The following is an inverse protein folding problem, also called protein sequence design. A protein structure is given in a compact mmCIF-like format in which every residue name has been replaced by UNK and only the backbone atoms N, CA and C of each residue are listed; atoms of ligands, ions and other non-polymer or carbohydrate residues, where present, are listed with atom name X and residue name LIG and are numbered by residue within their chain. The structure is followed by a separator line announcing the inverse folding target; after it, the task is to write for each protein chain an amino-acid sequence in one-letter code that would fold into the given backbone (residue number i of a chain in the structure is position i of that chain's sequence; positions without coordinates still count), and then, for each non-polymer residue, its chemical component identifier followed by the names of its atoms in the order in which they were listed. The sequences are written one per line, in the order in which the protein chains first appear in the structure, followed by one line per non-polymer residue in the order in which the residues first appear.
data_IF_467650766240
#
_entry.id   IF_467650766240
#
_cell.length_a   1.000
_cell.length_b   1.000
_cell.length_c   1.000
_cell.angle_alpha   90.00
_cell.angle_beta   90.00
_cell.angle_gamma   90.00
#
_symmetry.space_group_name_H-M   'P 1'
#
loop_
_entity.id
_entity.type
_entity.pdbx_description
1 polymer ?
#
# COMPACT_ATOMS: atom_id res chain seq x y z
N UNK A 1 7.45 -7.92 8.76
CA UNK A 1 8.03 -6.67 9.24
C UNK A 1 7.94 -5.44 8.57
N UNK A 2 7.70 -4.21 9.13
CA UNK A 2 8.06 -3.01 8.40
C UNK A 2 9.24 -3.22 7.31
N UNK A 3 10.28 -3.78 7.67
CA UNK A 3 11.66 -3.80 7.08
C UNK A 3 11.18 -4.63 5.97
N UNK A 4 11.07 -5.37 6.15
CA UNK A 4 11.09 -6.53 4.54
C UNK A 4 9.85 -5.82 3.83
N UNK A 5 9.25 -5.45 4.09
CA UNK A 5 8.30 -4.55 3.48
C UNK A 5 8.79 -3.37 2.52
N UNK A 6 8.79 -2.33 3.52
CA UNK A 6 10.18 -1.34 3.22
C UNK A 6 10.75 -1.75 1.84
N UNK A 7 11.99 -3.23 1.78
CA UNK A 7 12.89 -3.38 1.24
C UNK A 7 12.06 -4.12 -0.21
N UNK A 8 10.98 -4.76 -0.02
CA UNK A 8 10.24 -5.58 -1.00
C UNK A 8 9.54 -4.40 -1.96
N UNK A 9 9.18 -3.41 -1.40
CA UNK A 9 8.51 -1.97 -2.27
C UNK A 9 9.94 -1.44 -2.86
N UNK A 10 10.81 -1.21 -2.29
CA UNK A 10 12.23 -0.66 -3.06
C UNK A 10 12.81 -2.01 -4.18
N UNK A 11 12.69 -2.64 -3.76
CA UNK A 11 12.98 -3.78 -4.82
C UNK A 11 11.96 -3.85 -6.47
N UNK A 12 11.15 -3.73 -5.59
CA UNK A 12 9.94 -3.65 -6.81
C UNK A 12 9.83 -2.57 -8.04
N UNK A 13 9.96 -0.97 -7.27
CA UNK A 13 9.73 -0.39 -8.00
C UNK A 13 11.22 0.30 -8.79
N UNK A 14 12.43 -0.51 -8.09
CA UNK A 14 13.42 -0.41 -9.22
C UNK A 14 13.70 -1.17 -10.52
N UNK A 15 12.80 -1.66 -10.49
CA UNK A 15 12.45 -2.26 -11.76
C UNK A 15 12.35 -1.79 -12.89
N UNK A 16 12.56 -1.48 -14.20
CA UNK A 16 13.02 -0.25 -15.39
C UNK A 16 11.51 0.10 -15.95
N UNK A 17 10.39 -0.79 -15.80
CA UNK A 17 9.23 -1.07 -16.04
C UNK A 17 8.10 -0.38 -15.16
N UNK A 18 8.22 -0.43 -13.73
CA UNK A 18 7.71 -0.31 -12.84
C UNK A 18 7.53 1.87 -12.36
N UNK A 19 6.90 2.22 -12.48
CA UNK A 19 6.87 4.06 -12.32
C UNK A 19 5.33 3.51 -10.97
N UNK A 20 4.40 2.67 -11.12
CA UNK A 20 3.55 2.67 -10.29
C UNK A 20 2.95 1.79 -9.21
N UNK A 21 2.17 1.66 -8.06
CA UNK A 21 2.28 0.49 -7.64
C UNK A 21 0.79 0.71 -6.83
N UNK A 22 0.55 -0.49 -6.89
CA UNK A 22 -1.24 -0.81 -6.33
C UNK A 22 -1.02 -2.28 -5.16
N UNK A 23 -1.41 -1.98 -4.13
CA UNK A 23 -1.43 -2.97 -3.02
C UNK A 23 -2.59 -3.51 -2.83
N UNK A 24 -3.20 -4.99 -3.22
CA UNK A 24 -4.54 -5.44 -3.09
C UNK A 24 -4.13 -6.41 -2.36
N UNK A 25 -4.66 -6.80 -1.42
CA UNK A 25 -4.35 -8.04 -0.70
C UNK A 25 -6.22 -8.67 -0.21
N UNK A 26 -5.86 -9.87 -0.11
CA UNK A 26 -7.21 -10.15 0.52
C UNK A 26 -6.98 -10.23 2.52
N UNK A 27 -8.48 -10.51 2.34
CA UNK A 27 -8.20 -10.92 4.64
C UNK A 27 -7.43 -11.61 4.76
N UNK A 28 -6.53 -11.41 5.23
CA UNK A 28 -5.64 -12.28 5.96
C UNK A 28 -5.27 -12.07 7.60
N UNK A 29 -5.64 -13.02 8.51
CA UNK A 29 -5.93 -13.47 9.89
C UNK A 29 -4.64 -12.71 10.39
N UNK A 30 -3.66 -12.57 9.70
CA UNK A 30 -2.69 -12.42 10.69
C UNK A 30 -1.64 -11.21 10.03
N UNK A 31 -2.13 -10.49 9.35
CA UNK A 31 -1.97 -9.13 8.29
C UNK A 31 -1.86 -8.22 9.56
N UNK A 32 -1.47 -7.03 9.38
CA UNK A 32 -1.41 -6.53 10.39
C UNK A 32 -1.31 -5.02 9.18
N UNK A 33 -2.37 -4.07 8.59
CA UNK A 33 -2.27 -3.72 7.71
C UNK A 33 -1.32 -2.09 7.90
N UNK A 34 -1.86 -1.68 9.47
CA UNK A 34 -0.52 -0.35 9.69
C UNK A 34 0.86 -0.78 9.34
N UNK A 35 1.28 -2.13 9.27
CA UNK A 35 2.48 -2.77 9.06
C UNK A 35 3.27 -2.29 7.91
N UNK A 36 2.38 -2.81 6.85
CA UNK A 36 2.31 -2.93 5.47
C UNK A 36 1.97 -1.54 4.94
N UNK A 37 1.85 -0.62 5.35
CA UNK A 37 1.08 1.00 4.85
C UNK A 37 2.77 1.45 5.85
N UNK A 38 2.90 1.39 6.86
CA UNK A 38 4.22 1.33 7.02
C UNK A 38 5.59 1.56 6.40
N UNK A 39 5.42 0.05 5.55
CA UNK A 39 6.74 -0.32 4.97
C UNK A 39 6.50 0.30 3.70
N UNK A 40 5.71 -0.20 2.70
CA UNK A 40 5.55 0.27 1.64
C UNK A 40 5.48 2.23 1.69
N UNK A 41 5.30 2.74 2.28
CA UNK A 41 5.00 4.58 2.43
C UNK A 41 6.55 4.73 2.57
N UNK A 42 7.55 3.71 3.32
CA UNK A 42 8.91 4.25 3.88
C UNK A 42 9.78 3.54 2.42
N UNK A 43 9.63 2.55 2.07
CA UNK A 43 10.26 2.23 0.69
C UNK A 43 9.83 3.54 -0.75
N UNK A 44 8.88 3.90 -0.45
CA UNK A 44 9.00 5.15 -1.55
C UNK A 44 9.44 5.97 -1.19
N UNK A 45 9.53 6.26 -0.04
CA UNK A 45 10.12 7.74 0.75
C UNK A 45 11.82 7.81 0.02
N UNK A 46 12.49 6.47 0.93
CA UNK A 46 13.55 6.16 0.38
C UNK A 46 14.26 6.14 -0.92
N UNK A 47 13.42 5.75 -1.88
CA UNK A 47 13.70 6.24 -3.04
C UNK A 47 13.70 7.39 -3.65
N UNK A 48 13.21 8.76 -2.62
CA UNK A 48 13.31 10.02 -3.05
C UNK A 48 11.86 10.19 -3.67
N UNK A 49 10.74 9.15 -3.28
CA UNK A 49 9.44 9.72 -4.63
C UNK A 49 8.61 9.89 -3.23
N UNK A 50 7.47 10.18 -4.30
CA UNK A 50 6.20 10.95 -3.25
C UNK A 50 5.27 9.78 -3.59
N UNK A 51 4.89 9.13 -2.20
CA UNK A 51 3.76 8.37 -1.92
C UNK A 51 2.73 8.45 -2.86
N UNK A 52 2.03 9.75 -2.85
CA UNK A 52 0.75 10.14 -3.95
C UNK A 52 1.25 9.35 -5.41
N UNK A 53 2.29 9.93 -5.60
CA UNK A 53 2.61 9.92 -6.76
C UNK A 53 2.86 8.31 -7.91
N UNK A 54 3.27 7.76 -6.58
CA UNK A 54 3.44 5.98 -6.83
C UNK A 54 2.64 5.23 -6.13
N UNK A 55 1.83 5.12 -5.23
CA UNK A 55 0.70 4.32 -4.92
C UNK A 55 -0.47 4.56 -5.12
N UNK A 56 -0.96 4.09 -6.58
CA UNK A 56 -2.67 4.19 -7.11
C UNK A 56 -3.60 4.22 -6.26
N UNK A 57 -3.52 2.95 -5.53
CA UNK A 57 -4.27 2.33 -4.50
C UNK A 57 -3.89 1.73 -3.62
N UNK A 58 -4.61 1.49 -2.12
CA UNK A 58 -4.17 0.49 -1.35
C UNK A 58 -5.40 -0.18 -0.69
N UNK A 59 -5.37 -1.49 -0.92
CA UNK A 59 -6.73 -2.66 -0.25
C UNK A 59 -6.00 -3.43 0.40
N UNK A 60 -6.11 -3.00 1.91
CA UNK A 60 -5.55 -4.25 3.31
C UNK A 60 -6.63 -3.77 3.80
N UNK A 61 -7.48 -4.92 4.13
CA UNK A 61 -8.30 -4.95 5.04
C UNK A 61 -7.53 -5.84 5.98
N UNK A 62 -8.06 -5.97 7.56
CA UNK A 62 -7.64 -6.88 8.33
C UNK A 62 -7.40 -5.79 9.75
N UNK A 63 -6.57 -6.57 10.59
CA UNK A 63 -6.11 -5.73 11.95
C UNK A 63 -5.53 -4.40 11.54
N UNK A 64 -6.22 -3.79 12.61
CA UNK A 64 -5.05 -2.66 12.82
C UNK A 64 -5.73 -1.90 11.21
N UNK A 65 -7.20 -1.86 10.62
CA UNK A 65 -7.30 -0.90 9.20
C UNK A 65 -7.35 0.16 9.33
N UNK A 66 -7.63 0.89 10.75
CA UNK A 66 -7.98 2.06 10.97
C UNK A 66 -6.59 2.68 11.04
N UNK A 67 -5.60 2.45 11.69
CA UNK A 67 -4.80 2.68 11.94
C UNK A 67 -3.83 3.02 10.67
N UNK A 68 -3.64 1.94 9.74
CA UNK A 68 -3.23 2.16 8.23
C UNK A 68 -3.68 2.88 7.13
N UNK A 69 -5.06 2.73 7.71
CA UNK A 69 -6.03 4.27 6.68
C UNK A 69 -5.34 5.60 7.22
N UNK A 70 -5.10 5.84 8.93
CA UNK A 70 -4.74 7.03 9.13
C UNK A 70 -3.60 7.49 8.28
N UNK A 71 -2.11 6.43 8.42
CA UNK A 71 -1.05 6.74 7.81
C UNK A 71 -1.29 7.19 5.72
N UNK A 72 -2.26 6.08 5.67
CA UNK A 72 -2.21 6.60 3.82
C UNK A 72 -3.07 7.61 3.71
N UNK A 73 -3.90 8.13 4.56
CA UNK A 73 -4.60 9.29 4.51
C UNK A 73 -3.83 10.82 4.65
N UNK A 74 -2.81 10.31 5.54
CA UNK A 74 -1.80 11.63 5.54
C UNK A 74 -1.14 11.70 4.68
N UNK A 75 -0.83 10.49 3.97
CA UNK A 75 0.38 10.75 3.10
C UNK A 75 -0.67 10.77 1.14
N UNK A 76 -1.89 11.20 1.32
CA UNK A 76 -2.70 11.43 0.49
C UNK A 76 -3.26 10.68 -0.77
N UNK A 77 -3.10 9.11 -0.03
CA UNK A 77 -3.33 7.74 -0.86
C UNK A 77 -4.38 7.45 -0.80
N UNK A 78 -5.31 7.23 -2.10
CA UNK A 78 -6.76 6.41 -2.05
C UNK A 78 -6.79 4.80 -1.18
N UNK A 79 -7.16 4.38 -0.45
CA UNK A 79 -7.36 3.16 0.34
C UNK A 79 -8.72 2.92 0.10
N UNK A 80 -8.93 1.41 0.60
CA UNK A 80 -9.92 0.63 0.49
C UNK A 80 -9.92 -0.62 1.43
N UNK A 81 -11.34 -0.43 2.69
CA UNK A 81 -11.32 -1.38 3.05
C UNK A 81 -11.95 -2.80 2.91
N UNK A 82 -12.44 -3.58 3.68
CA UNK A 82 -13.03 -5.08 3.21
C UNK A 82 -14.31 -5.06 2.52
N UNK A 83 -15.21 -3.40 2.70
CA UNK A 83 -16.22 -3.33 2.07
C UNK A 83 -15.91 -3.32 0.54
N UNK A 84 -15.07 -2.83 0.02
CA UNK A 84 -14.52 -2.73 -1.48
C UNK A 84 -13.84 -4.59 -1.91
N UNK A 85 -14.30 -4.75 -2.81
CA UNK A 85 -13.86 -5.84 -3.39
C UNK A 85 -12.63 -5.71 -4.53
N UNK A 86 -11.94 -7.00 -4.37
CA UNK A 86 -10.92 -6.44 -5.07
C UNK A 86 -10.83 -6.44 -6.83
N UNK A 87 -12.04 -6.68 -6.94
CA UNK A 87 -12.21 -6.40 -8.60
C UNK A 87 -12.88 -4.93 -8.99
N UNK A 88 -13.88 -4.57 -7.59
CA UNK A 88 -14.12 -3.02 -7.32
C UNK A 88 -12.73 -1.77 -7.25
N UNK A 89 -11.78 -2.70 -6.66
CA UNK A 89 -10.59 -1.71 -6.76
C UNK A 89 -9.39 -1.51 -8.14
N UNK A 90 -9.82 -2.94 -8.86
CA UNK A 90 -8.72 -2.69 -10.27
C UNK A 90 -9.81 -1.96 -10.87
N UNK A 91 -10.92 -1.99 -10.93
CA UNK A 91 -11.88 -1.21 -11.98
C UNK A 91 -11.49 0.45 -11.63
N UNK A 92 -11.60 0.64 -10.35
CA UNK A 92 -11.09 2.11 -9.76
C UNK A 92 -9.94 2.50 -10.49
N UNK A 93 -8.86 1.87 -10.75
CA UNK A 93 -7.52 2.45 -11.19
C UNK A 93 -7.48 1.94 -12.53
N UNK A 94 -8.38 1.62 -13.09
CA UNK A 94 -8.18 1.27 -14.60
C UNK A 94 -8.23 3.03 -15.33
#
# INVERSE_FOLDING_TARGET
SVWKIKELTKLILSQPNVKRLAVIMNVVSNTRADLVARGVIKGVLELGRRPSDIIVAFRIPGSWEAEGQDILRHYGINFYGRETSIDQVVEAIR
#
